data_IF_037608731536
#
_entry.id   IF_037608731536
#
_cell.length_a   1.000
_cell.length_b   1.000
_cell.length_c   1.000
_cell.angle_alpha   90.00
_cell.angle_beta   90.00
_cell.angle_gamma   90.00
#
_symmetry.space_group_name_H-M   'P 1'
#
loop_
_entity.id
_entity.type
_entity.pdbx_description
1 polymer ?
#
# COMPACT_ATOMS: atom_id res chain seq x y z
N UNK A 1 63.39 -25.54 -12.15
CA UNK A 1 62.97 -24.76 -13.08
C UNK A 1 61.79 -24.98 -13.92
N UNK A 2 61.08 -23.63 -13.96
CA UNK A 2 59.26 -23.94 -13.86
C UNK A 2 58.55 -25.42 -13.00
N UNK A 3 57.27 -25.36 -12.56
CA UNK A 3 56.14 -24.91 -13.78
C UNK A 3 55.07 -24.82 -12.56
N UNK A 4 54.10 -23.21 -13.05
CA UNK A 4 53.27 -23.04 -12.71
C UNK A 4 51.99 -22.79 -11.98
N UNK A 5 52.33 -21.62 -11.85
CA UNK A 5 50.71 -20.83 -11.04
C UNK A 5 49.50 -21.27 -11.97
N UNK A 6 48.48 -21.55 -11.06
CA UNK A 6 47.10 -20.84 -11.43
C UNK A 6 46.24 -21.90 -10.87
N UNK A 7 45.17 -21.44 -9.66
CA UNK A 7 44.07 -21.75 -9.85
C UNK A 7 43.09 -21.11 -8.41
N UNK A 8 42.92 -20.28 -8.45
CA UNK A 8 42.14 -19.54 -7.35
C UNK A 8 40.60 -19.57 -7.99
N UNK A 9 39.78 -20.91 -7.52
CA UNK A 9 38.84 -21.33 -7.70
C UNK A 9 38.41 -20.51 -6.57
N UNK A 10 37.79 -18.80 -6.67
CA UNK A 10 36.72 -18.78 -5.32
C UNK A 10 35.45 -18.97 -5.77
N UNK A 11 34.32 -19.72 -5.04
CA UNK A 11 33.10 -20.33 -5.63
C UNK A 11 32.53 -19.32 -5.65
N UNK A 12 31.20 -19.09 -6.10
CA UNK A 12 30.27 -18.22 -6.90
C UNK A 12 29.62 -18.54 -5.47
N UNK A 13 29.16 -17.75 -4.57
CA UNK A 13 27.95 -17.87 -3.59
C UNK A 13 26.25 -17.29 -4.17
N UNK A 14 26.16 -17.56 -5.13
CA UNK A 14 24.29 -17.13 -5.52
C UNK A 14 23.63 -17.17 -4.53
N UNK A 15 23.53 -16.20 -3.49
CA UNK A 15 22.64 -15.76 -2.48
C UNK A 15 21.44 -16.03 -3.23
N UNK A 16 20.57 -17.02 -2.86
CA UNK A 16 19.32 -16.85 -3.30
C UNK A 16 18.12 -15.66 -2.56
N UNK A 17 17.55 -15.10 -4.33
CA UNK A 17 16.85 -14.00 -3.69
C UNK A 17 15.14 -14.60 -3.27
N UNK A 18 15.05 -14.61 -1.68
CA UNK A 18 13.57 -14.81 -1.20
C UNK A 18 12.87 -14.16 -0.64
N UNK A 19 11.81 -13.36 -0.15
CA UNK A 19 10.11 -14.02 -1.20
C UNK A 19 9.77 -13.05 -1.50
N UNK A 20 8.71 -12.52 -2.54
CA UNK A 20 7.78 -11.70 -2.80
C UNK A 20 6.61 -11.87 -1.93
N UNK A 21 6.99 -11.12 -1.18
CA UNK A 21 5.11 -10.76 -0.48
C UNK A 21 4.51 -9.23 -1.57
N UNK A 22 3.61 -9.99 -1.89
CA UNK A 22 2.42 -9.09 -2.91
C UNK A 22 2.99 -7.35 -3.15
N UNK A 23 3.62 -7.04 -4.10
CA UNK A 23 3.66 -5.46 -4.25
C UNK A 23 2.23 -5.21 -5.33
N UNK A 24 1.24 -4.57 -5.29
CA UNK A 24 0.26 -3.95 -5.49
C UNK A 24 0.89 -2.63 -5.60
N UNK A 25 2.02 -2.38 -6.20
CA UNK A 25 2.36 -1.09 -6.27
C UNK A 25 1.68 -0.36 -7.06
N UNK A 26 0.61 0.17 -6.98
CA UNK A 26 -0.01 1.12 -8.18
C UNK A 26 0.57 2.17 -7.92
N UNK A 27 1.33 2.62 -9.06
CA UNK A 27 2.22 4.05 -9.46
C UNK A 27 1.54 4.80 -10.10
N UNK A 28 0.46 5.65 -9.49
CA UNK A 28 0.32 6.93 -10.59
C UNK A 28 1.70 8.03 -10.28
N UNK A 29 1.82 8.70 -11.57
CA UNK A 29 3.01 8.92 -11.97
C UNK A 29 3.72 10.14 -11.22
N UNK A 30 3.75 10.02 -10.37
CA UNK A 30 4.48 11.22 -8.91
C UNK A 30 5.58 10.07 -8.63
N UNK A 31 5.63 9.12 -8.68
CA UNK A 31 6.68 7.62 -7.97
C UNK A 31 6.44 7.33 -6.66
N UNK A 32 5.11 8.07 -6.38
CA UNK A 32 4.55 7.61 -4.87
C UNK A 32 3.97 5.75 -4.98
N UNK A 33 4.07 5.03 -3.79
CA UNK A 33 3.93 3.81 -3.63
C UNK A 33 3.17 3.70 -2.59
N UNK A 34 2.06 3.25 -2.68
CA UNK A 34 1.17 2.72 -0.92
C UNK A 34 1.59 1.59 -0.62
N UNK A 35 2.25 1.38 0.78
CA UNK A 35 2.57 0.56 1.18
C UNK A 35 1.45 0.07 2.34
N UNK A 36 0.93 -1.43 2.15
CA UNK A 36 -0.47 -2.22 2.89
C UNK A 36 0.55 -2.70 4.47
N UNK A 37 0.33 -2.08 5.33
CA UNK A 37 1.22 -2.86 6.72
C UNK A 37 -0.27 -3.24 7.27
N UNK A 38 -0.36 -4.87 7.23
CA UNK A 38 -2.14 -5.44 7.36
C UNK A 38 -1.54 -5.76 9.30
N UNK A 39 -0.73 -5.49 9.56
CA UNK A 39 -0.38 -5.85 11.63
C UNK A 39 -0.66 -4.91 11.55
N UNK A 40 -0.44 -3.50 11.15
CA UNK A 40 -1.22 -2.17 11.66
C UNK A 40 -2.48 -2.12 10.96
N UNK A 41 -2.95 -2.04 10.29
CA UNK A 41 -4.28 -2.50 9.50
C UNK A 41 -4.02 -0.52 8.94
N UNK A 42 -3.02 -0.47 8.39
CA UNK A 42 -2.98 0.73 7.70
C UNK A 42 -2.52 0.42 6.23
N UNK A 43 -2.57 1.72 5.29
CA UNK A 43 -2.19 2.15 4.28
C UNK A 43 -1.42 3.29 4.39
N UNK A 44 0.08 3.18 3.48
CA UNK A 44 0.71 4.47 4.27
C UNK A 44 1.64 4.90 2.53
N UNK A 45 1.61 5.87 2.12
CA UNK A 45 2.66 6.92 1.21
C UNK A 45 3.66 7.51 2.24
N UNK A 46 4.64 7.00 2.13
CA UNK A 46 5.95 7.71 3.06
C UNK A 46 6.64 8.72 1.89
N UNK A 47 7.28 10.10 2.08
CA UNK A 47 8.17 10.59 1.57
C UNK A 47 9.30 10.14 0.48
N UNK A 48 9.97 9.89 -0.77
CA UNK A 48 11.18 9.84 -0.79
C UNK A 48 12.56 9.90 0.56
N UNK A 49 13.34 9.02 0.45
CA UNK A 49 14.85 9.21 0.88
C UNK A 49 14.72 10.34 1.91
N UNK A 50 14.85 10.12 3.44
CA UNK A 50 15.09 11.43 4.24
C UNK A 50 13.93 11.86 4.95
N UNK A 51 12.80 12.01 5.22
CA UNK A 51 11.76 12.07 5.91
C UNK A 51 11.73 11.52 7.35
N UNK A 52 11.19 11.80 8.39
CA UNK A 52 10.63 11.11 9.47
C UNK A 52 9.53 10.23 9.32
N UNK A 53 9.09 9.88 10.18
CA UNK A 53 8.25 8.72 10.06
C UNK A 53 6.54 9.59 10.06
N UNK A 54 6.35 11.02 10.77
CA UNK A 54 5.97 11.78 11.34
C UNK A 54 4.79 12.57 9.62
N UNK A 55 5.53 12.26 8.87
CA UNK A 55 5.91 12.98 7.29
C UNK A 55 4.53 11.63 6.39
N UNK A 56 4.08 10.46 6.92
CA UNK A 56 3.68 9.91 5.91
C UNK A 56 1.97 9.57 6.02
N UNK A 57 1.88 9.93 4.77
CA UNK A 57 0.20 9.75 4.66
C UNK A 57 -0.39 8.44 4.97
N UNK A 58 -1.79 8.26 5.47
CA UNK A 58 -1.86 6.87 5.94
C UNK A 58 -3.52 7.34 6.23
N UNK A 59 -3.73 5.73 5.68
CA UNK A 59 -5.61 4.99 5.70
C UNK A 59 -5.48 4.04 7.19
N UNK A 60 -6.15 3.94 8.22
CA UNK A 60 -6.50 3.34 9.07
C UNK A 60 -8.31 2.48 8.86
N UNK A 61 -7.84 1.20 8.76
CA UNK A 61 -8.73 0.45 9.10
C UNK A 61 -9.12 -0.58 10.26
N UNK A 62 -10.05 -1.59 10.30
CA UNK A 62 -10.45 -2.24 11.73
C UNK A 62 -11.23 -3.41 10.74
N UNK A 63 -11.14 -4.47 11.33
CA UNK A 63 -11.96 -5.29 11.20
C UNK A 63 -12.95 -5.67 12.17
N UNK A 64 -14.47 -5.88 11.51
CA UNK A 64 -15.44 -5.51 12.50
C UNK A 64 -16.62 -6.92 12.39
N UNK A 65 -15.83 -7.69 11.53
CA UNK A 65 -16.34 -9.08 11.75
C UNK A 65 -15.14 -10.09 10.88
N UNK A 66 -15.52 -11.05 10.14
CA UNK A 66 -14.92 -11.93 9.66
C UNK A 66 -14.19 -11.46 8.02
N UNK A 67 -15.42 -11.22 7.59
CA UNK A 67 -15.07 -10.53 6.07
C UNK A 67 -15.68 -8.86 6.30
N UNK A 68 -15.73 -8.30 7.40
CA UNK A 68 -15.83 -6.81 6.92
C UNK A 68 -15.04 -6.27 7.84
N UNK A 69 -14.47 -4.91 7.46
CA UNK A 69 -14.19 -3.74 7.83
C UNK A 69 -14.61 -2.23 8.09
N UNK A 70 -14.19 -1.62 9.02
CA UNK A 70 -14.38 -0.45 9.00
C UNK A 70 -13.02 0.57 8.26
N UNK A 71 -13.58 1.16 7.71
CA UNK A 71 -12.20 2.01 6.79
C UNK A 71 -12.55 3.53 7.68
N UNK A 72 -11.74 3.47 8.70
CA UNK A 72 -11.97 4.79 9.66
C UNK A 72 -11.68 5.96 9.31
N UNK A 73 -10.37 6.59 8.70
CA UNK A 73 -9.54 7.68 8.93
C UNK A 73 -8.43 7.44 7.51
N UNK A 74 -8.77 8.62 7.10
CA UNK A 74 -7.12 9.34 6.12
C UNK A 74 -7.03 10.69 6.37
N UNK A 75 -5.56 10.27 6.92
CA UNK A 75 -4.41 11.72 7.07
C UNK A 75 -3.57 11.95 6.10
N UNK A 76 -3.30 13.21 5.47
CA UNK A 76 -2.13 13.24 4.24
C UNK A 76 -1.68 14.63 5.33
N UNK A 77 -0.70 14.85 5.47
CA UNK A 77 0.67 15.72 5.60
C UNK A 77 0.49 16.70 4.60
N UNK A 78 0.72 17.70 4.93
CA UNK A 78 0.51 19.25 3.81
C UNK A 78 1.66 19.07 2.64
N UNK A 79 2.91 18.34 3.27
CA UNK A 79 3.83 17.91 2.31
C UNK A 79 3.59 16.68 0.75
N UNK A 80 1.95 16.42 0.81
CA UNK A 80 1.67 15.43 0.17
C UNK A 80 0.16 16.09 -0.18
N UNK A 81 -0.20 17.29 0.17
CA UNK A 81 -1.77 18.06 -0.83
C UNK A 81 -0.88 18.37 -1.93
N UNK A 82 -2.50 18.17 -2.92
CA UNK A 82 -2.40 19.04 -3.71
C UNK A 82 -2.14 17.64 -5.36
N UNK A 83 -1.59 16.05 -4.50
CA UNK A 83 -0.64 15.60 -4.80
C UNK A 83 -1.77 13.75 -5.38
N UNK A 84 -2.95 14.34 -4.79
CA UNK A 84 -3.96 12.85 -5.07
C UNK A 84 -3.52 11.84 -4.42
N UNK A 85 -2.86 12.12 -2.94
CA UNK A 85 -2.44 10.68 -2.20
C UNK A 85 -3.40 10.61 -1.53
N UNK A 86 -4.83 11.06 -0.73
CA UNK A 86 -5.82 10.50 -0.34
C UNK A 86 -6.36 9.42 -1.38
N UNK A 87 -6.52 10.00 -2.87
CA UNK A 87 -7.52 9.45 -3.31
C UNK A 87 -6.60 8.02 -3.66
N UNK A 88 -5.08 7.68 -3.74
CA UNK A 88 -4.43 6.29 -3.63
C UNK A 88 -4.47 5.90 -2.84
N UNK A 89 -4.38 6.42 -1.59
CA UNK A 89 -4.77 5.76 -0.43
C UNK A 89 -6.22 5.10 -0.48
N UNK A 90 -7.17 5.88 -0.75
CA UNK A 90 -8.35 5.39 -1.13
C UNK A 90 -8.71 4.24 -2.12
N UNK A 91 -8.16 4.21 -3.44
CA UNK A 91 -7.99 3.37 -4.43
C UNK A 91 -7.37 1.93 -3.52
N UNK A 92 -6.12 2.00 -3.03
CA UNK A 92 -5.49 0.76 -2.58
C UNK A 92 -6.25 -0.03 -1.79
N UNK A 93 -7.02 1.01 -0.92
CA UNK A 93 -8.47 0.35 0.52
C UNK A 93 -9.23 -0.32 -0.19
N UNK A 94 -9.86 0.07 -1.03
CA UNK A 94 -10.80 -0.23 -2.33
C UNK A 94 -10.64 -1.31 -2.77
N UNK A 95 -9.77 -1.81 -3.67
CA UNK A 95 -8.67 -2.81 -4.13
C UNK A 95 -8.25 -4.07 -2.98
N UNK A 96 -8.12 -3.83 -1.81
CA UNK A 96 -8.12 -4.65 -1.10
C UNK A 96 -9.01 -5.51 -0.88
N UNK A 97 -10.64 -4.52 -0.68
CA UNK A 97 -11.70 -4.84 -0.33
C UNK A 97 -11.59 -6.01 -1.46
N UNK A 98 -11.93 -5.84 -2.58
CA UNK A 98 -12.26 -6.87 -3.68
C UNK A 98 -11.10 -7.77 -3.86
N UNK A 99 -9.83 -7.99 -3.61
CA UNK A 99 -9.15 -8.56 -3.70
C UNK A 99 -9.37 -10.16 -2.32
N UNK A 100 -9.52 -9.56 -1.38
CA UNK A 100 -10.15 -10.15 -0.15
C UNK A 100 -11.61 -10.62 -0.24
N UNK A 101 -12.28 -10.27 -1.11
CA UNK A 101 -13.85 -10.30 -0.51
C UNK A 101 -14.42 -9.87 0.44
N UNK A 102 -14.13 -8.66 0.78
CA UNK A 102 -14.67 -8.13 1.88
C UNK A 102 -16.22 -7.33 1.71
N UNK A 103 -16.33 -7.12 2.56
CA UNK A 103 -17.34 -5.66 2.64
C UNK A 103 -16.85 -4.82 3.63
N UNK A 104 -17.37 -3.61 3.32
CA UNK A 104 -16.49 -2.32 4.10
C UNK A 104 -17.96 -1.70 4.77
N UNK A 105 -17.58 -0.89 6.15
CA UNK A 105 -18.74 0.02 6.77
C UNK A 105 -17.52 1.10 6.23
N UNK A 106 -18.02 2.07 6.26
CA UNK A 106 -16.77 3.52 5.80
C UNK A 106 -17.20 4.49 6.75
N UNK A 107 -16.37 4.52 7.66
CA UNK A 107 -16.46 5.85 8.78
C UNK A 107 -16.11 7.14 7.99
N UNK A 108 -15.13 6.78 7.59
CA UNK A 108 -14.19 8.31 7.04
C UNK A 108 -14.91 8.92 5.64
N UNK A 109 -15.50 9.95 6.04
CA UNK A 109 -16.13 11.07 5.00
C UNK A 109 -15.35 11.23 3.85
N UNK A 110 -13.97 11.09 3.68
CA UNK A 110 -12.98 11.55 2.77
C UNK A 110 -13.30 10.22 1.64
N UNK A 111 -13.37 9.18 2.64
CA UNK A 111 -13.58 7.92 1.23
C UNK A 111 -15.24 7.68 0.95
N UNK A 112 -15.87 8.23 1.71
CA UNK A 112 -17.62 8.02 1.21
C UNK A 112 -17.13 8.97 0.21
N UNK A 113 -16.49 10.35 0.22
CA UNK A 113 -16.63 11.31 -0.67
C UNK A 113 -16.08 10.62 -1.90
N UNK A 114 -14.83 9.82 -1.69
CA UNK A 114 -14.07 9.35 -2.65
C UNK A 114 -14.65 8.45 -3.70
N UNK A 115 -15.80 7.49 -3.09
CA UNK A 115 -16.46 6.06 -3.69
C UNK A 115 -17.71 6.95 -4.47
N UNK A 116 -18.14 8.26 -3.61
CA UNK A 116 -19.50 8.68 -4.47
C UNK A 116 -18.96 9.33 -6.07
N UNK A 117 -17.45 10.18 -5.85
CA UNK A 117 -17.13 10.62 -6.84
C UNK A 117 -16.40 9.41 -8.23
N UNK A 118 -16.31 8.19 -7.82
CA UNK A 118 -15.91 7.37 -8.67
C UNK A 118 -17.18 6.09 -8.74
N UNK A 119 -18.12 6.33 -9.38
CA UNK A 119 -19.35 5.67 -9.55
C UNK A 119 -19.44 4.15 -10.50
N UNK A 120 -18.19 4.61 -11.41
CA UNK A 120 -18.14 3.52 -12.97
C UNK A 120 -17.32 2.42 -12.09
N UNK A 121 -16.60 2.25 -11.05
CA UNK A 121 -15.99 1.15 -10.41
C UNK A 121 -16.42 0.34 -9.38
N UNK A 122 -17.74 0.70 -9.21
CA UNK A 122 -18.82 -0.55 -8.51
C UNK A 122 -18.59 -0.61 -6.90
N UNK A 123 -17.57 0.30 -6.42
CA UNK A 123 -17.43 0.33 -5.24
C UNK A 123 -18.36 0.17 -4.07
N UNK A 124 -19.51 0.88 -4.65
CA UNK A 124 -20.94 0.68 -4.06
C UNK A 124 -21.27 -0.28 -3.14
N UNK A 125 -21.71 -1.43 -3.90
CA UNK A 125 -21.22 -3.31 -4.15
C UNK A 125 -21.01 -3.66 -2.66
N UNK A 126 -19.42 -2.70 -2.36
CA UNK A 126 -18.40 -3.83 -1.22
C UNK A 126 -19.07 -2.69 -0.34
N UNK A 127 -19.62 -1.62 0.25
CA UNK A 127 -20.47 -0.91 0.77
C UNK A 127 -21.69 -1.21 2.10
N UNK A 128 -21.30 -1.74 3.02
CA UNK A 128 -22.58 -2.20 4.04
C UNK A 128 -22.81 -1.23 4.79
N UNK A 129 -23.80 -0.49 5.25
CA UNK A 129 -24.71 0.57 5.79
C UNK A 129 -25.31 -0.24 6.78
#
# INVERSE_FOLDING_TARGET
MAFKICSRLTALTLRLKSHPTAVSALSSGSGLTVEHDRQNRRFTVTPGSGAGDHDCAVLHYRFTGEKEVDLMSTYVPATFRGQGVAALLSQAAMDFLVEEKLKAHVSCWYIKKYIEDHPLQHYKELVIT
#
